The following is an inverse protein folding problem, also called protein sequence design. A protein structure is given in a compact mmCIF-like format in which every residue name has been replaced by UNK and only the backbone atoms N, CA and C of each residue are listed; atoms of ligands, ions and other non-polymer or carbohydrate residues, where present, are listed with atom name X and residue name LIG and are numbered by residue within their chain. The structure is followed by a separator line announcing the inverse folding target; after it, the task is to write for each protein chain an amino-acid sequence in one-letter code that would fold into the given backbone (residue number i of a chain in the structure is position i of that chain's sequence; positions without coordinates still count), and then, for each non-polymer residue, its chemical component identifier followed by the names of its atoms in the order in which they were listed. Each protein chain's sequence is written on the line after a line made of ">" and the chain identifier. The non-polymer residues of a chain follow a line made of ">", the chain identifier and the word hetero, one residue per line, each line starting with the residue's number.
data_IF_053585893755
#
_entry.id   IF_053585893755
#
_cell.length_a   1.000
_cell.length_b   1.000
_cell.length_c   1.000
_cell.angle_alpha   90.00
_cell.angle_beta   90.00
_cell.angle_gamma   90.00
#
_symmetry.space_group_name_H-M   'P 1'
#
loop_
_entity.id
_entity.type
_entity.pdbx_description
1 polymer ?
#
# COMPACT_ATOMS: atom_id res chain seq x y z
N UNK A 1 14.32 -0.16 -19.38
CA UNK A 1 12.30 -1.11 -19.72
C UNK A 1 11.40 -0.08 -19.48
N UNK A 2 10.28 -0.74 -19.77
CA UNK A 2 9.21 -0.12 -19.81
C UNK A 2 8.61 -0.48 -18.46
N UNK A 3 7.69 0.31 -17.22
CA UNK A 3 7.04 -0.17 -16.35
C UNK A 3 6.21 -1.71 -16.51
N UNK A 4 5.38 -1.93 -17.92
CA UNK A 4 5.04 -2.89 -17.68
C UNK A 4 5.24 -4.62 -18.23
N UNK A 5 6.95 -3.97 -18.04
CA UNK A 5 7.46 -5.50 -18.37
C UNK A 5 8.29 -5.96 -16.71
N UNK A 6 7.96 -4.98 -15.60
CA UNK A 6 8.10 -5.18 -14.41
C UNK A 6 6.94 -5.32 -13.73
N UNK A 7 6.09 -4.64 -13.65
CA UNK A 7 4.52 -5.11 -11.98
C UNK A 7 3.97 -5.96 -12.89
N UNK A 8 3.10 -6.28 -12.21
CA UNK A 8 2.40 -7.53 -11.68
C UNK A 8 1.24 -6.67 -12.12
N UNK A 9 0.12 -7.93 -13.27
CA UNK A 9 -0.96 -7.56 -13.45
C UNK A 9 -2.03 -7.51 -12.61
N UNK A 10 -3.27 -6.74 -12.47
CA UNK A 10 -4.04 -6.73 -11.33
C UNK A 10 -4.79 -8.23 -11.86
N UNK A 11 -4.96 -8.72 -12.45
CA UNK A 11 -5.48 -10.00 -12.39
C UNK A 11 -4.24 -11.22 -12.23
N UNK A 12 -3.58 -10.97 -11.37
CA UNK A 12 -2.81 -11.61 -10.67
C UNK A 12 -2.33 -11.36 -9.49
N UNK A 13 -3.36 -10.00 -8.71
CA UNK A 13 -3.04 -9.36 -7.51
C UNK A 13 -3.94 -9.83 -6.65
N UNK A 14 -3.54 -9.84 -5.65
CA UNK A 14 -4.98 -9.79 -4.57
C UNK A 14 -6.06 -8.90 -4.36
N UNK A 15 -7.07 -9.29 -4.24
CA UNK A 15 -8.35 -8.06 -4.62
C UNK A 15 -9.66 -8.80 -3.40
N UNK A 16 -10.11 -7.51 -3.24
CA UNK A 16 -10.96 -7.73 -2.42
C UNK A 16 -11.99 -6.85 -3.19
N UNK A 17 -13.49 -6.84 -3.08
CA UNK A 17 -14.32 -5.86 -3.59
C UNK A 17 -14.96 -4.95 -2.39
N UNK A 18 -15.66 -3.79 -2.95
CA UNK A 18 -15.95 -3.36 -2.16
C UNK A 18 -17.45 -3.76 -1.24
N UNK A 19 -17.24 -3.39 -0.19
CA UNK A 19 -18.50 -3.89 0.87
C UNK A 19 -18.01 -4.97 1.44
N UNK A 20 -16.24 -5.38 1.11
CA UNK A 20 -15.40 -6.18 2.01
C UNK A 20 -15.34 -5.69 3.50
N UNK A 21 -14.91 -6.12 4.43
CA UNK A 21 -14.04 -6.31 5.39
C UNK A 21 -12.59 -6.49 5.52
N UNK A 22 -12.25 -5.60 6.65
CA UNK A 22 -10.44 -5.82 6.75
C UNK A 22 -10.35 -7.06 6.60
N UNK A 23 -11.52 -7.75 7.94
CA UNK A 23 -10.72 -9.34 8.18
C UNK A 23 -11.26 -10.26 6.80
N UNK A 24 -12.14 -10.03 5.63
CA UNK A 24 -11.83 -10.44 4.69
C UNK A 24 -10.79 -9.94 3.66
N UNK A 25 -10.34 -8.74 3.40
CA UNK A 25 -9.10 -8.74 2.89
C UNK A 25 -7.82 -9.19 3.79
N UNK A 26 -7.89 -9.48 4.72
CA UNK A 26 -6.86 -10.80 5.74
C UNK A 26 -6.71 -11.76 5.83
N UNK A 27 -8.23 -12.85 4.94
CA UNK A 27 -8.15 -13.45 4.68
C UNK A 27 -7.89 -14.12 3.42
N UNK A 28 -7.80 -12.95 2.34
CA UNK A 28 -7.37 -13.14 1.02
C UNK A 28 -6.22 -13.14 0.83
N UNK A 29 -5.25 -12.22 1.95
CA UNK A 29 -3.66 -12.25 1.74
C UNK A 29 -3.24 -13.68 2.38
N UNK A 30 -3.82 -13.79 3.83
CA UNK A 30 -3.63 -15.21 4.19
C UNK A 30 -3.91 -16.44 3.31
N UNK A 31 -4.51 -16.42 2.87
CA UNK A 31 -4.81 -17.68 1.33
C UNK A 31 -4.04 -17.18 0.27
N UNK A 32 -3.28 -16.12 -0.24
CA UNK A 32 -2.29 -15.95 -1.22
C UNK A 32 -1.03 -16.56 -0.54
N UNK A 33 -0.72 -16.17 0.66
CA UNK A 33 0.79 -16.45 1.10
C UNK A 33 0.71 -17.78 1.53
N UNK A 34 -0.27 -18.60 1.15
CA UNK A 34 -0.71 -19.91 2.04
C UNK A 34 -0.18 -20.73 0.47
N UNK A 35 -0.56 -20.02 -0.76
CA UNK A 35 -0.48 -20.90 -2.29
C UNK A 35 0.36 -20.72 -2.86
N UNK A 36 1.71 -19.47 -2.45
CA UNK A 36 2.52 -19.29 -2.77
C UNK A 36 4.20 -19.94 -1.47
N UNK A 37 3.79 -20.28 -0.70
CA UNK A 37 4.21 -20.70 0.12
C UNK A 37 5.44 -20.12 0.96
N UNK A 38 6.25 -20.59 1.38
CA UNK A 38 7.88 -19.92 2.35
C UNK A 38 8.93 -19.09 1.65
N UNK A 39 8.70 -19.35 -0.23
CA UNK A 39 9.54 -19.02 -0.93
C UNK A 39 8.91 -18.13 -1.99
N UNK A 40 7.35 -17.58 -2.12
CA UNK A 40 7.09 -17.16 -2.64
C UNK A 40 6.67 -15.27 -2.33
N UNK A 41 6.91 -14.36 -3.33
CA UNK A 41 6.60 -13.35 -2.71
C UNK A 41 4.88 -12.97 -2.64
N UNK A 42 4.72 -13.62 -1.45
CA UNK A 42 3.08 -12.65 -1.17
C UNK A 42 2.87 -11.87 -1.33
N UNK A 43 1.80 -11.49 -0.74
CA UNK A 43 1.50 -10.04 -1.39
C UNK A 43 0.68 -9.90 -0.22
N UNK A 44 1.46 -8.47 0.76
CA UNK A 44 1.32 -7.55 1.56
C UNK A 44 0.14 -6.71 1.59
N UNK A 45 -0.52 -6.17 0.50
CA UNK A 45 -0.99 -5.11 -0.15
C UNK A 45 -2.29 -5.94 -0.76
N UNK A 46 -3.58 -5.49 -0.64
CA UNK A 46 -4.70 -5.70 -1.53
C UNK A 46 -5.38 -4.54 -2.85
N UNK A 47 -5.35 -4.78 -3.54
CA UNK A 47 -6.03 -4.10 -4.39
C UNK A 47 -7.89 -3.92 -4.25
N UNK A 48 -8.60 -3.19 -4.11
CA UNK A 48 -10.05 -2.86 -3.93
C UNK A 48 -11.02 -2.66 -5.08
N UNK A 49 -11.67 -3.65 -5.34
CA UNK A 49 -12.44 -2.91 -7.19
C UNK A 49 -13.71 -2.79 -6.60
N UNK A 50 -13.68 -1.69 -7.25
CA UNK A 50 -15.36 -1.12 -7.78
C UNK A 50 -16.47 -2.46 -8.32
N UNK A 51 -17.48 -2.16 -8.01
CA UNK A 51 -18.84 -2.99 -8.64
C UNK A 51 -18.84 -2.81 -10.13
N UNK A 52 -18.14 -1.64 -11.03
CA UNK A 52 -17.52 -1.79 -12.16
C UNK A 52 -16.61 -2.37 -12.70
N UNK A 53 -15.42 -3.47 -12.21
CA UNK A 53 -14.60 -4.29 -12.31
C UNK A 53 -13.19 -3.41 -12.32
N UNK A 54 -13.14 -1.76 -11.93
CA UNK A 54 -12.19 -1.19 -11.76
C UNK A 54 -11.50 -1.20 -10.53
N UNK A 55 -10.34 -1.26 -10.51
CA UNK A 55 -9.66 -0.59 -9.16
C UNK A 55 -9.64 1.06 -8.09
N UNK A 56 -10.71 0.60 -7.07
CA UNK A 56 -11.20 1.86 -6.33
C UNK A 56 -9.78 2.16 -5.84
N UNK A 57 -9.16 1.64 -5.00
CA UNK A 57 -8.39 1.90 -4.17
C UNK A 57 -7.09 0.81 -4.09
N UNK A 58 -6.34 1.01 -3.06
CA UNK A 58 -5.85 0.40 -2.47
C UNK A 58 -5.32 0.14 -0.92
N UNK A 59 -5.48 -0.80 -0.45
CA UNK A 59 -5.11 -1.16 1.34
C UNK A 59 -3.95 -1.54 1.09
N UNK A 60 -2.81 -0.92 2.02
CA UNK A 60 -1.28 -1.12 2.38
C UNK A 60 -0.94 -1.69 3.82
N UNK A 61 -0.41 -2.43 4.12
CA UNK A 61 0.07 -2.31 5.56
C UNK A 61 -0.14 -1.52 6.18
N UNK A 62 0.51 -0.01 6.22
CA UNK A 62 0.24 1.02 6.59
C UNK A 62 -1.08 1.55 6.86
N UNK A 63 -2.09 1.12 6.13
CA UNK A 63 -3.48 1.97 6.17
C UNK A 63 -3.91 0.83 6.96
N UNK A 64 -3.58 -0.58 7.10
CA UNK A 64 -3.76 -1.69 8.24
C UNK A 64 -4.03 -1.28 9.62
N UNK A 65 -2.46 -1.01 9.59
CA UNK A 65 -2.15 -0.56 10.95
C UNK A 65 -2.67 0.95 11.38
N UNK A 66 -2.67 1.74 10.85
CA UNK A 66 -3.03 3.22 11.17
C UNK A 66 -4.86 3.25 10.96
N UNK A 67 -5.11 1.91 10.37
CA UNK A 67 -7.05 1.61 10.88
C UNK A 67 -7.20 1.39 12.10
N UNK A 68 -6.64 0.30 12.50
CA UNK A 68 -6.49 -0.06 13.91
C UNK A 68 -6.85 1.12 15.17
N UNK A 69 -5.70 1.94 15.23
CA UNK A 69 -5.69 3.22 15.79
C UNK A 69 -6.62 4.60 15.39
N UNK A 70 -7.80 4.87 15.41
CA UNK A 70 -8.80 5.90 14.80
C UNK A 70 -8.18 7.02 15.18
N UNK A 71 -7.73 7.41 16.77
CA UNK A 71 -7.01 8.64 16.72
C UNK A 71 -6.05 9.32 15.95
N UNK A 72 -5.58 8.21 15.30
CA UNK A 72 -4.65 9.06 13.48
C UNK A 72 -5.20 9.86 12.42
N UNK A 73 -6.41 9.47 12.47
CA UNK A 73 -7.51 10.70 11.69
C UNK A 73 -7.05 11.92 12.10
N UNK A 74 -6.47 12.21 13.59
CA UNK A 74 -6.81 13.74 14.33
C UNK A 74 -5.62 14.48 13.98
N UNK A 75 -4.48 13.55 13.16
CA UNK A 75 -3.15 14.00 12.38
C UNK A 75 -3.73 15.00 11.55
N UNK A 76 -3.37 16.34 11.44
CA UNK A 76 -3.24 17.60 10.46
C UNK A 76 -1.82 17.39 9.85
N UNK A 77 -1.98 17.46 8.77
CA UNK A 77 -0.81 17.46 7.70
C UNK A 77 -0.09 19.11 8.08
N UNK A 78 0.37 19.62 9.13
CA UNK A 78 0.53 21.28 9.41
C UNK A 78 2.31 21.18 9.73
N UNK A 79 2.89 20.00 9.70
CA UNK A 79 4.66 20.73 10.55
C UNK A 79 5.64 20.66 9.31
N UNK A 80 6.37 21.80 9.22
CA UNK A 80 7.32 21.44 8.28
C UNK A 80 8.10 20.27 8.66
N UNK A 81 8.62 19.26 7.24
CA UNK A 81 8.67 18.08 7.32
C UNK A 81 9.89 17.67 8.01
N UNK A 82 11.10 18.65 8.74
CA UNK A 82 12.01 18.59 9.14
C UNK A 82 11.72 17.89 11.11
N UNK A 83 11.23 19.09 11.39
CA UNK A 83 10.52 18.96 12.64
C UNK A 83 9.25 17.51 13.21
N UNK A 84 8.62 16.83 11.62
CA UNK A 84 7.79 16.14 12.19
C UNK A 84 8.40 14.59 12.43
N UNK A 85 9.68 14.53 12.35
CA UNK A 85 10.37 13.18 12.50
C UNK A 85 11.36 13.10 14.09
N UNK A 86 11.60 14.48 14.32
CA UNK A 86 12.07 14.42 15.95
C UNK A 86 11.51 13.35 16.91
N UNK A 87 12.36 13.15 18.07
CA UNK A 87 12.01 12.33 18.71
C UNK A 87 10.84 13.14 19.79
N UNK A 88 10.89 14.01 20.14
CA UNK A 88 10.40 14.88 21.34
C UNK A 88 8.83 15.20 20.01
N UNK A 89 8.82 15.41 19.23
CA UNK A 89 7.68 15.92 18.14
C UNK A 89 6.50 14.84 18.27
N UNK A 90 7.36 13.33 17.60
CA UNK A 90 6.84 12.15 17.45
C UNK A 90 6.25 11.49 19.18
N UNK A 91 7.29 11.93 19.89
CA UNK A 91 6.62 11.21 21.42
C UNK A 91 5.75 12.51 22.39
N UNK A 92 5.45 13.68 21.85
CA UNK A 92 4.50 14.85 21.93
C UNK A 92 3.12 14.34 21.24
N UNK A 93 2.81 13.85 19.94
CA UNK A 93 1.86 13.62 19.00
C UNK A 93 1.53 12.31 19.58
N UNK A 94 1.89 11.48 19.66
CA UNK A 94 1.80 9.72 20.25
C UNK A 94 1.21 10.20 21.86
N UNK A 95 1.60 11.13 22.94
CA UNK A 95 1.45 11.26 23.95
C UNK A 95 -0.39 12.23 23.51
N UNK A 96 -0.37 13.35 23.55
CA UNK A 96 -1.28 14.29 22.75
C UNK A 96 -2.75 13.70 22.18
N UNK A 97 -2.17 12.86 21.21
CA UNK A 97 -3.48 12.04 20.81
C UNK A 97 -3.71 11.03 21.49
N UNK A 98 -3.38 10.37 22.29
CA UNK A 98 -3.66 9.13 23.48
C UNK A 98 -3.54 8.00 22.53
N UNK A 99 -2.69 8.10 21.41
CA UNK A 99 -2.31 6.76 20.76
C UNK A 99 -2.23 5.33 21.48
N UNK A 100 -2.35 4.12 21.02
CA UNK A 100 -2.44 2.90 21.29
C UNK A 100 -2.44 2.95 22.75
N UNK A 101 -3.96 3.91 23.35
CA UNK A 101 -3.91 3.78 24.90
C UNK A 101 -4.83 1.91 25.23
N UNK A 102 -5.78 1.47 23.57
CA UNK A 102 -6.43 0.54 24.12
C UNK A 102 -5.28 -0.97 23.72
N UNK A 103 -5.72 -1.94 24.37
CA UNK A 103 -5.23 -3.18 23.80
C UNK A 103 -4.76 -3.52 22.67
N UNK A 104 -4.06 -3.90 22.09
CA UNK A 104 -3.39 -4.38 20.68
C UNK A 104 -5.18 -5.48 20.26
N UNK A 105 -5.45 -6.36 21.06
CA UNK A 105 -6.49 -7.04 21.11
C UNK A 105 -7.84 -6.72 20.79
N UNK A 106 -8.33 -5.48 21.66
CA UNK A 106 -9.62 -5.05 21.25
C UNK A 106 -9.72 -4.13 20.18
N UNK A 107 -8.19 -3.48 19.79
CA UNK A 107 -8.51 -2.85 18.61
C UNK A 107 -8.41 -3.82 17.44
N UNK A 108 -7.65 -4.77 17.29
CA UNK A 108 -8.26 -6.00 16.75
C UNK A 108 -9.47 -6.36 16.26
N UNK A 109 -10.20 -6.52 17.61
CA UNK A 109 -11.70 -7.18 17.47
C UNK A 109 -12.49 -5.81 17.09
N UNK A 110 -12.16 -5.05 17.04
CA UNK A 110 -12.46 -3.74 16.43
C UNK A 110 -12.51 -3.85 14.94
N UNK A 111 -10.92 -4.04 14.72
CA UNK A 111 -11.11 -4.08 12.98
C UNK A 111 -11.19 -5.29 12.19
N UNK A 112 -11.87 -6.31 12.66
CA UNK A 112 -12.91 -6.92 11.96
C UNK A 112 -13.91 -6.41 11.13
N UNK A 113 -14.62 -5.83 11.53
CA UNK A 113 -15.47 -4.87 11.17
C UNK A 113 -15.89 -3.94 9.84
N UNK A 114 -14.90 -3.34 10.21
CA UNK A 114 -14.13 -2.18 9.53
C UNK A 114 -14.41 -2.46 7.91
N UNK A 115 -15.21 -1.39 7.02
CA UNK A 115 -15.11 -1.43 5.36
C UNK A 115 -14.01 -1.14 5.02
N UNK A 116 -13.82 -2.15 3.79
CA UNK A 116 -12.69 -1.86 3.04
C UNK A 116 -12.36 -0.40 2.50
N UNK A 117 -13.82 0.50 2.25
CA UNK A 117 -13.64 1.59 1.98
C UNK A 117 -13.20 2.93 3.17
N UNK A 118 -13.23 2.73 4.15
CA UNK A 118 -12.51 3.24 5.66
C UNK A 118 -11.12 3.43 5.35
N UNK A 119 -10.60 2.18 4.82
CA UNK A 119 -9.07 1.76 5.16
C UNK A 119 -8.13 2.14 4.26
N UNK A 120 -8.86 1.95 2.86
CA UNK A 120 -8.39 1.99 1.91
C UNK A 120 -7.72 3.83 1.10
N UNK A 121 -6.71 3.75 0.53
CA UNK A 121 -6.05 4.82 0.03
C UNK A 121 -6.84 4.86 -1.31
N UNK A 122 -7.35 5.92 -2.16
CA UNK A 122 -7.68 6.27 -3.47
C UNK A 122 -6.40 6.81 -4.04
N UNK A 123 -5.76 6.52 -4.98
CA UNK A 123 -4.93 7.40 -5.68
C UNK A 123 -5.55 8.35 -6.26
N UNK A 124 -4.67 9.49 -5.91
CA UNK A 124 -4.59 10.39 -7.27
C UNK A 124 -3.98 10.42 -8.39
N UNK A 125 -4.42 10.90 -9.48
CA UNK A 125 -3.73 11.34 -10.90
C UNK A 125 -2.16 11.12 -10.63
N UNK A 126 -1.82 11.88 -9.88
CA UNK A 126 -0.55 12.12 -9.81
C UNK A 126 0.56 10.94 -8.84
N UNK A 127 -0.52 10.11 -8.22
CA UNK A 127 0.25 9.03 -7.36
C UNK A 127 0.29 7.34 -8.87
N UNK A 128 -0.26 7.79 -9.85
CA UNK A 128 -0.02 6.65 -10.85
C UNK A 128 0.86 7.01 -11.68
N UNK A 129 1.77 5.84 -12.39
CA UNK A 129 2.91 6.25 -13.36
C UNK A 129 1.61 5.29 -14.88
N UNK A 130 1.85 5.50 -15.87
CA UNK A 130 1.90 4.74 -17.36
C UNK A 130 2.62 3.64 -17.42
N UNK A 131 1.96 2.45 -18.35
CA UNK A 131 2.57 1.11 -18.26
C UNK A 131 4.02 0.96 -19.20
N UNK A 132 3.72 2.44 -20.27
CA UNK A 132 4.93 2.60 -21.18
C UNK A 132 6.07 3.66 -20.59
N UNK A 133 5.53 4.14 -19.70
CA UNK A 133 6.50 4.90 -19.13
C UNK A 133 8.22 4.33 -18.82
N UNK A 134 9.08 5.11 -18.78
CA UNK A 134 10.61 4.26 -18.20
C UNK A 134 10.29 4.03 -16.79
N UNK A 135 11.23 2.87 -16.41
CA UNK A 135 11.49 1.90 -15.17
C UNK A 135 11.92 3.40 -14.27
N UNK A 136 13.22 4.05 -14.43
CA UNK A 136 13.85 5.39 -14.00
C UNK A 136 12.84 6.11 -13.51
N UNK A 137 11.70 6.13 -14.11
CA UNK A 137 10.85 7.37 -14.16
C UNK A 137 9.94 6.82 -12.78
N UNK A 138 9.35 5.55 -12.71
CA UNK A 138 8.82 5.05 -11.72
C UNK A 138 9.31 4.96 -10.56
N UNK A 139 11.30 4.90 -10.20
CA UNK A 139 11.91 4.76 -9.03
C UNK A 139 12.05 6.27 -8.84
N UNK A 140 11.99 7.14 -9.85
CA UNK A 140 11.90 8.95 -9.51
C UNK A 140 10.71 8.83 -8.38
N UNK A 141 9.19 8.45 -8.85
CA UNK A 141 8.23 8.93 -7.91
C UNK A 141 8.30 8.32 -6.97
N UNK A 142 9.32 7.17 -6.58
CA UNK A 142 9.56 6.34 -5.29
C UNK A 142 10.47 7.71 -4.73
N UNK A 143 11.66 7.91 -5.14
CA UNK A 143 12.25 8.98 -4.30
C UNK A 143 11.49 10.41 -4.05
N UNK A 144 10.51 10.42 -4.78
CA UNK A 144 9.90 11.83 -4.29
C UNK A 144 8.60 11.42 -3.13
N UNK A 145 8.35 10.74 -2.55
CA UNK A 145 8.10 9.87 -2.02
C UNK A 145 6.44 9.39 -2.32
N UNK A 146 6.06 8.92 -3.35
CA UNK A 146 4.83 8.69 -3.48
C UNK A 146 4.80 7.14 -2.64
N UNK A 147 3.50 6.68 -2.63
CA UNK A 147 3.08 5.75 -1.66
C UNK A 147 3.47 4.60 -1.90
N UNK A 148 3.64 3.60 -1.15
CA UNK A 148 3.53 2.65 -1.98
C UNK A 148 2.65 1.25 -1.93
N UNK A 149 2.08 0.02 -2.87
CA UNK A 149 3.28 0.16 -4.12
C UNK A 149 2.58 1.33 -4.91
N UNK A 150 2.87 1.50 -6.08
CA UNK A 150 3.01 2.27 -7.42
C UNK A 150 1.66 1.64 -7.89
N UNK A 151 0.71 2.34 -8.48
CA UNK A 151 -0.65 1.88 -9.72
C UNK A 151 -0.30 2.01 -10.71
N UNK A 152 -0.43 1.21 -11.68
CA UNK A 152 -0.04 1.36 -13.26
C UNK A 152 -1.06 1.52 -14.14
N UNK A 153 -1.51 2.28 -14.65
CA UNK A 153 -2.57 2.82 -15.66
C UNK A 153 -2.24 2.06 -16.94
N UNK A 154 -3.10 2.34 -18.00
CA UNK A 154 -2.85 2.33 -19.64
C UNK A 154 -4.38 2.65 -19.68
N UNK A 155 -4.08 4.07 -20.19
CA UNK A 155 -4.94 5.39 -20.34
C UNK A 155 -5.43 5.92 -19.22
N UNK A 156 -6.47 5.51 -18.44
CA UNK A 156 -7.44 5.91 -17.58
C UNK A 156 -7.75 4.52 -16.35
N UNK A 157 -7.20 3.54 -17.26
CA UNK A 157 -7.55 1.92 -16.61
C UNK A 157 -5.99 1.65 -15.85
N UNK A 158 -6.55 1.33 -14.55
CA UNK A 158 -5.26 1.01 -13.85
C UNK A 158 -5.59 -0.67 -14.12
N UNK A 159 -4.19 -1.63 -14.61
CA UNK A 159 -3.76 -2.23 -15.60
C UNK A 159 -2.87 -2.89 -14.44
N UNK A 160 -2.10 -2.37 -13.21
CA UNK A 160 -0.77 -3.57 -12.76
C UNK A 160 -0.34 -2.68 -11.25
N UNK A 161 0.21 -3.35 -10.93
CA UNK A 161 0.84 -2.76 -9.77
C UNK A 161 2.17 -2.77 -10.25
N UNK A 162 3.07 -2.09 -9.80
CA UNK A 162 4.93 -2.05 -9.49
C UNK A 162 5.29 -2.24 -8.31
N UNK A 163 5.37 -2.99 -7.38
CA UNK A 163 6.46 -2.72 -6.13
C UNK A 163 7.96 -2.30 -6.54
N UNK A 164 7.99 -1.66 -4.69
CA UNK A 164 9.32 -1.61 -4.46
C UNK A 164 10.10 -2.26 -4.22
N UNK A 165 9.43 -3.81 -3.84
CA UNK A 165 10.37 -5.10 -3.83
C UNK A 165 11.09 -5.51 -5.17
N UNK A 166 10.20 -5.34 -6.46
CA UNK A 166 10.39 -5.80 -7.72
C UNK A 166 11.23 -4.92 -8.34
N UNK A 167 11.49 -4.04 -7.83
CA UNK A 167 12.93 -2.74 -8.41
C UNK A 167 13.69 -2.99 -8.03
N UNK A 168 13.47 -3.09 -6.52
CA UNK A 168 15.15 -3.63 -5.66
C UNK A 168 15.49 -4.98 -6.20
N UNK A 169 15.05 -5.80 -6.39
CA UNK A 169 15.05 -7.03 -7.60
C UNK A 169 15.72 -6.89 -8.61
N UNK A 170 15.03 -6.18 -9.70
CA UNK A 170 15.69 -5.98 -10.86
C UNK A 170 17.32 -4.88 -10.29
N UNK A 171 17.18 -4.15 -9.99
CA UNK A 171 18.64 -3.06 -9.60
C UNK A 171 19.49 -4.20 -9.33
N UNK A 172 19.34 -4.84 -8.21
CA UNK A 172 19.97 -6.24 -7.81
C UNK A 172 20.56 -6.84 -8.29
N UNK A 173 19.59 -7.46 -9.46
CA UNK A 173 20.46 -8.35 -10.63
C UNK A 173 21.11 -7.93 -11.66
N UNK A 174 20.91 -6.63 -11.88
CA UNK A 174 22.10 -5.64 -12.87
C UNK A 174 22.99 -5.12 -12.77
N UNK A 175 23.03 -4.74 -11.06
CA UNK A 175 24.39 -4.45 -10.31
C UNK A 175 25.35 -5.80 -9.98
N UNK A 176 24.94 -6.97 -9.74
CA UNK A 176 25.18 -8.45 -9.64
C UNK A 176 25.86 -8.61 -10.93
N UNK A 177 25.40 -8.25 -12.29
CA UNK A 177 25.66 -8.54 -13.34
C UNK A 177 26.88 -7.49 -14.01
N UNK A 178 27.71 -6.83 -13.32
CA UNK A 178 28.22 -5.69 -13.83
C UNK A 178 29.47 -5.92 -12.96
N UNK A 179 29.57 -6.91 -11.87
CA UNK A 179 30.71 -7.34 -11.19
C UNK A 179 31.26 -8.46 -11.14
#
# INVERSE_FOLDING_TARGET
>A
MKVRELMIPVAEYVTVSEGATLLDAFVTLEEDHRAKGNGGHAHRDVLVMSSAGEVAGTITMVDIIRSLEPNYKKLTSGGQESDVLSREYVAGVFKELGLWGESLQDLCGKAVELAVEEVMHRPDKQELVDEDDPLELAIHHYIMGVRQPLLVKRGEVVVGVLRFSDIFEEIRKRVLACG
#
